data_IF_323775026147
#
_entry.id   IF_323775026147
#
_cell.length_a   1.000
_cell.length_b   1.000
_cell.length_c   1.000
_cell.angle_alpha   90.00
_cell.angle_beta   90.00
_cell.angle_gamma   90.00
#
_symmetry.space_group_name_H-M   'P 1'
#
loop_
_entity.id
_entity.type
_entity.pdbx_description
1 polymer ?
#
# COMPACT_ATOMS: atom_id res chain seq x y z
N UNK A 1 -14.80 15.93 -0.42
CA UNK A 1 -14.04 15.27 1.00
C UNK A 1 -13.76 13.82 0.74
N UNK A 2 -12.22 13.53 0.99
CA UNK A 2 -12.24 12.06 1.51
C UNK A 2 -12.86 11.53 2.78
N UNK A 3 -12.91 10.00 2.72
CA UNK A 3 -14.20 9.64 3.58
C UNK A 3 -13.53 8.26 3.11
N UNK A 4 -13.19 7.01 4.20
CA UNK A 4 -12.94 5.77 4.28
C UNK A 4 -13.91 5.24 5.25
N UNK A 5 -14.81 4.58 4.44
CA UNK A 5 -15.81 3.97 5.60
C UNK A 5 -15.34 2.10 5.88
N UNK A 6 -15.57 1.86 7.19
CA UNK A 6 -15.06 0.68 7.44
C UNK A 6 -15.74 -0.77 6.67
N UNK A 7 -16.75 -0.60 5.69
CA UNK A 7 -17.82 -1.24 5.00
C UNK A 7 -16.51 -1.42 3.28
N UNK A 8 -16.04 -0.22 3.10
CA UNK A 8 -15.46 -0.31 1.86
C UNK A 8 -13.64 -0.60 2.39
N UNK A 9 -13.29 -0.89 3.55
CA UNK A 9 -12.20 -1.36 3.88
C UNK A 9 -12.14 -2.83 4.25
N UNK A 10 -13.88 -4.09 4.90
CA UNK A 10 -14.02 -4.75 4.31
C UNK A 10 -14.18 -5.53 3.05
N UNK A 11 -14.45 -4.74 2.02
CA UNK A 11 -14.48 -4.97 0.51
C UNK A 11 -13.19 -5.15 -0.02
N UNK A 12 -11.89 -4.03 0.21
CA UNK A 12 -10.96 -3.64 -0.05
C UNK A 12 -10.04 -5.31 0.24
N UNK A 13 -10.12 -5.65 1.86
CA UNK A 13 -9.66 -6.13 2.50
C UNK A 13 -9.26 -7.76 2.24
N UNK A 14 -9.87 -8.08 1.70
CA UNK A 14 -9.76 -9.96 0.95
C UNK A 14 -8.53 -9.31 -0.13
N UNK A 15 -8.89 -8.14 -1.01
CA UNK A 15 -8.57 -8.10 -2.59
C UNK A 15 -7.33 -7.79 -2.20
N UNK A 16 -7.15 -6.64 -1.27
CA UNK A 16 -5.30 -6.38 -0.70
C UNK A 16 -4.71 -7.63 -0.28
N UNK A 17 -5.64 -8.50 0.16
CA UNK A 17 -4.51 -9.45 1.34
C UNK A 17 -4.39 -10.30 -0.14
N UNK A 18 -5.14 -10.53 -0.83
CA UNK A 18 -4.59 -11.60 -2.30
C UNK A 18 -3.62 -11.18 -2.99
N UNK A 19 -3.19 -9.87 -3.21
CA UNK A 19 -1.95 -9.25 -3.86
C UNK A 19 -1.29 -9.72 -2.92
N UNK A 20 -1.10 -8.76 -1.61
CA UNK A 20 0.04 -9.55 -1.07
C UNK A 20 0.42 -10.79 -1.04
N UNK A 21 -0.52 -11.54 -0.98
CA UNK A 21 -0.39 -13.44 -0.67
C UNK A 21 0.52 -13.71 -2.15
N UNK A 22 -0.26 -13.45 -3.61
CA UNK A 22 0.88 -13.56 -4.89
C UNK A 22 1.81 -12.99 -5.00
N UNK A 23 2.59 -11.80 -4.11
CA UNK A 23 3.83 -11.59 -3.72
C UNK A 23 4.49 -12.16 -2.94
N UNK A 24 3.82 -13.36 -1.86
CA UNK A 24 4.94 -13.37 -0.85
C UNK A 24 4.57 -12.92 0.81
N UNK A 25 4.12 -11.35 0.47
CA UNK A 25 3.78 -10.72 1.60
C UNK A 25 3.07 -10.99 2.47
N UNK A 26 3.38 -10.39 3.96
CA UNK A 26 2.44 -10.27 4.71
C UNK A 26 2.00 -9.24 5.48
N UNK A 27 0.51 -8.73 5.37
CA UNK A 27 0.66 -7.41 5.78
C UNK A 27 -1.07 -7.37 6.86
N UNK A 28 -0.74 -6.18 7.26
CA UNK A 28 -1.93 -5.77 7.82
C UNK A 28 -3.08 -4.08 6.92
N UNK A 29 -3.91 -3.83 7.63
CA UNK A 29 -4.77 -3.05 6.87
C UNK A 29 -5.26 -2.28 7.55
N UNK A 30 -5.61 -1.16 8.10
CA UNK A 30 -5.67 0.35 8.57
C UNK A 30 -6.37 1.11 8.15
N UNK A 31 -7.82 1.73 8.81
CA UNK A 31 -7.77 2.91 8.29
C UNK A 31 -7.58 4.27 9.76
N UNK A 32 -6.70 5.70 9.08
CA UNK A 32 -6.14 6.65 10.05
C UNK A 32 -7.08 7.58 9.40
N UNK A 33 -7.74 8.42 10.71
CA UNK A 33 -8.72 9.42 10.41
C UNK A 33 -9.95 9.16 9.75
N UNK A 34 -10.26 8.09 9.48
CA UNK A 34 -11.53 8.32 8.60
C UNK A 34 -11.19 8.57 6.73
N UNK A 35 -10.15 8.79 6.45
CA UNK A 35 -9.31 9.74 4.86
C UNK A 35 -8.42 8.73 4.47
N UNK A 36 -7.89 8.27 5.11
CA UNK A 36 -6.51 7.39 4.89
C UNK A 36 -6.64 5.87 5.03
N UNK A 37 -6.56 5.24 3.66
CA UNK A 37 -6.63 3.53 4.04
C UNK A 37 -4.65 3.08 4.40
N UNK A 38 -4.84 2.71 5.02
CA UNK A 38 -3.39 2.19 5.80
C UNK A 38 -2.77 0.75 5.16
N UNK A 39 -1.97 0.92 4.79
CA UNK A 39 -1.50 -0.76 4.52
C UNK A 39 0.05 -0.92 4.91
N UNK A 40 0.16 -1.64 6.34
CA UNK A 40 1.04 -2.06 6.62
C UNK A 40 2.03 -3.69 6.04
N UNK A 41 2.74 -3.46 5.75
CA UNK A 41 3.75 -4.45 5.47
C UNK A 41 4.57 -5.09 6.22
N UNK A 42 4.17 -6.53 7.22
CA UNK A 42 5.62 -6.70 8.17
C UNK A 42 6.34 -7.72 7.47
N UNK A 43 6.40 -8.65 6.77
CA UNK A 43 6.81 -9.83 6.35
C UNK A 43 6.96 -10.30 4.87
N UNK A 44 7.69 -10.58 4.46
CA UNK A 44 7.81 -11.44 2.72
C UNK A 44 8.99 -11.83 2.28
N UNK A 45 8.92 -12.49 1.29
CA UNK A 45 9.69 -12.78 0.43
C UNK A 45 10.28 -11.84 -0.74
N UNK A 46 10.05 -10.81 -0.81
CA UNK A 46 10.57 -9.58 -1.50
C UNK A 46 11.18 -8.47 -0.75
N UNK A 47 12.84 -8.25 -1.07
CA UNK A 47 13.65 -7.40 -0.66
C UNK A 47 13.53 -6.23 -0.82
N UNK A 48 12.70 -5.88 -0.57
CA UNK A 48 12.66 -3.92 -0.77
C UNK A 48 13.54 -3.30 -0.47
N UNK A 49 14.52 -3.96 0.19
CA UNK A 49 16.31 -3.12 0.19
C UNK A 49 16.92 -3.07 -0.66
N UNK A 50 17.21 -4.35 -1.24
CA UNK A 50 18.05 -4.76 -2.57
C UNK A 50 17.37 -4.35 -3.88
N UNK A 51 16.49 -3.95 -3.52
CA UNK A 51 15.40 -3.50 -4.98
C UNK A 51 15.40 -2.04 -5.11
N UNK A 52 15.55 -1.33 -3.66
CA UNK A 52 15.93 -0.20 -4.02
C UNK A 52 16.29 0.89 -4.27
N UNK A 53 16.39 1.54 -5.79
CA UNK A 53 17.12 2.68 -6.51
C UNK A 53 18.10 3.35 -5.70
N UNK A 54 17.84 4.02 -4.97
CA UNK A 54 18.60 4.74 -4.01
C UNK A 54 19.22 4.44 -2.85
N UNK A 55 19.19 3.42 -2.79
CA UNK A 55 19.67 2.70 -1.42
C UNK A 55 18.90 3.58 -0.26
N UNK A 56 18.34 4.06 -0.63
CA UNK A 56 17.44 5.30 1.11
C UNK A 56 16.30 4.22 0.81
N UNK A 57 16.11 3.45 1.99
CA UNK A 57 15.48 2.59 2.80
C UNK A 57 13.92 2.99 3.83
N UNK A 58 13.15 4.00 2.75
CA UNK A 58 12.17 4.43 4.36
C UNK A 58 11.12 3.41 4.68
N UNK A 59 10.53 3.78 5.64
CA UNK A 59 9.44 2.63 6.18
C UNK A 59 8.13 3.36 5.71
N UNK A 60 7.88 4.50 4.81
CA UNK A 60 6.74 4.69 4.42
C UNK A 60 7.01 4.81 2.61
N UNK A 61 6.29 4.16 2.09
CA UNK A 61 6.50 4.05 0.62
C UNK A 61 5.98 5.37 0.19
N UNK A 62 6.13 6.15 -0.79
CA UNK A 62 5.44 7.57 -1.51
C UNK A 62 4.87 6.50 -2.78
N UNK A 63 3.53 6.05 -2.81
CA UNK A 63 2.89 5.57 -3.83
C UNK A 63 2.98 6.33 -5.21
N UNK A 64 3.49 7.78 -5.23
CA UNK A 64 3.53 8.26 -6.55
C UNK A 64 5.09 8.43 -7.04
N UNK A 65 6.29 7.68 -6.56
CA UNK A 65 7.24 7.45 -6.20
C UNK A 65 7.77 5.96 -6.20
N UNK A 66 6.61 5.14 -6.84
CA UNK A 66 7.24 3.86 -6.81
C UNK A 66 8.32 3.16 -7.78
N UNK A 67 7.70 3.76 -8.89
CA UNK A 67 8.47 3.64 -9.82
C UNK A 67 9.90 4.25 -10.45
N UNK A 68 10.49 5.11 -9.47
CA UNK A 68 11.45 6.01 -8.72
C UNK A 68 12.23 4.97 -7.76
N UNK A 69 11.67 4.43 -6.85
CA UNK A 69 12.31 4.22 -6.15
C UNK A 69 12.65 2.92 -5.70
N UNK A 70 12.16 1.94 -6.51
CA UNK A 70 12.27 0.42 -6.36
C UNK A 70 12.16 0.29 -8.17
N UNK A 71 12.54 -0.85 -8.38
CA UNK A 71 12.35 -1.99 -9.20
C UNK A 71 12.30 -2.96 -8.95
N UNK A 72 12.13 -3.74 -10.36
CA UNK A 72 12.11 -5.58 -10.04
C UNK A 72 10.71 -6.26 -9.41
N UNK A 73 10.90 -6.94 -8.35
CA UNK A 73 9.98 -7.94 -7.66
C UNK A 73 8.94 -6.85 -6.86
N UNK A 74 10.10 -5.72 -6.10
CA UNK A 74 9.20 -4.70 -4.99
C UNK A 74 8.33 -3.85 -5.99
N UNK A 75 8.85 -3.08 -7.08
CA UNK A 75 8.31 -2.18 -7.58
C UNK A 75 6.80 -2.95 -8.32
N UNK A 76 6.58 -3.85 -8.74
CA UNK A 76 5.55 -4.71 -9.42
C UNK A 76 4.58 -4.85 -8.57
N UNK A 77 5.60 -5.49 -6.62
CA UNK A 77 3.89 -5.87 -5.85
C UNK A 77 3.57 -4.31 -5.08
N UNK A 78 4.29 -3.28 -4.96
CA UNK A 78 3.46 -2.29 -4.98
C UNK A 78 2.68 -1.31 -5.89
N UNK A 79 3.15 -1.12 -6.85
CA UNK A 79 2.18 -0.99 -8.02
C UNK A 79 0.55 -1.56 -7.89
N UNK A 80 1.06 -3.18 -8.28
CA UNK A 80 -0.64 -4.15 -7.77
C UNK A 80 -1.12 -3.84 -6.49
N UNK A 81 -0.71 -3.41 -5.48
CA UNK A 81 -0.98 -3.41 -4.37
C UNK A 81 -1.70 -1.74 -3.97
N UNK A 82 -1.09 -0.63 -4.88
CA UNK A 82 -1.51 0.53 -5.22
C UNK A 82 -2.92 0.73 -5.99
N UNK A 83 -2.47 -0.34 -6.99
CA UNK A 83 -3.75 -0.43 -8.09
C UNK A 83 -5.25 -1.09 -7.21
N UNK A 84 -5.55 -2.17 -6.57
CA UNK A 84 -5.84 -2.88 -5.72
C UNK A 84 -7.12 -1.28 -4.03
N UNK A 85 -5.66 -0.71 -4.20
CA UNK A 85 -6.14 -0.13 -2.94
C UNK A 85 -7.32 1.50 -3.45
N UNK A 86 -6.66 1.43 -4.42
CA UNK A 86 -7.74 2.10 -5.60
C UNK A 86 -8.72 1.96 -5.82
N UNK A 87 -9.34 0.27 -5.63
CA UNK A 87 -10.31 0.14 -6.32
C UNK A 87 -11.59 0.76 -5.70
N UNK A 88 -12.22 1.37 -6.59
CA UNK A 88 -13.19 1.90 -6.00
C UNK A 88 -13.23 3.78 -5.22
N UNK A 89 -11.73 4.04 -5.35
CA UNK A 89 -11.66 5.33 -5.20
C UNK A 89 -11.96 6.75 -6.15
N UNK A 90 -13.20 6.41 -6.40
CA UNK A 90 -13.78 7.62 -7.42
C UNK A 90 -15.36 8.38 -7.05
N UNK A 91 -15.14 9.62 -6.34
CA UNK A 91 -16.00 9.97 -5.78
C UNK A 91 -16.32 10.99 -7.11
N UNK A 92 -18.18 10.12 -7.77
CA UNK A 92 -18.88 10.37 -9.05
C UNK A 92 -19.64 11.15 -8.55
N UNK A 93 -19.90 12.09 -7.33
CA UNK A 93 -21.03 13.36 -7.13
C UNK A 93 -20.41 14.22 -7.45
N UNK A 94 -19.33 14.93 -8.15
CA UNK A 94 -19.60 16.56 -8.86
C UNK A 94 -17.86 16.63 -9.32
N UNK A 95 -18.24 17.51 -10.48
CA UNK A 95 -17.01 17.38 -12.22
C UNK A 95 -15.43 18.32 -11.39
N UNK A 96 -15.02 17.66 -10.46
CA UNK A 96 -14.21 17.46 -10.07
C UNK A 96 -13.41 16.87 -9.40
N UNK A 97 -12.50 15.92 -10.28
CA UNK A 97 -11.26 15.38 -9.64
C UNK A 97 -10.90 14.96 -7.98
N UNK A 98 -11.99 14.65 -7.14
CA UNK A 98 -12.24 14.27 -5.83
C UNK A 98 -11.56 12.76 -5.41
N UNK A 99 -10.88 12.61 -4.72
CA UNK A 99 -9.92 11.46 -4.42
C UNK A 99 -10.81 10.93 -3.29
N UNK A 100 -11.57 9.46 -3.43
CA UNK A 100 -12.50 9.49 -2.29
C UNK A 100 -11.92 8.60 -0.82
N UNK A 101 -10.49 8.48 -1.05
CA UNK A 101 -9.53 7.94 -0.07
C UNK A 101 -8.22 8.67 -0.20
N UNK A 102 -7.28 8.86 0.51
CA UNK A 102 -5.81 8.34 0.40
C UNK A 102 -5.52 7.31 0.95
N UNK A 103 -4.16 7.07 0.24
CA UNK A 103 -3.65 5.56 0.39
C UNK A 103 -2.35 5.59 1.08
N UNK A 104 -2.07 5.58 2.10
CA UNK A 104 -0.50 5.17 2.36
C UNK A 104 -0.25 3.22 2.66
N UNK A 105 1.23 3.01 2.34
CA UNK A 105 1.85 1.91 2.35
C UNK A 105 3.16 2.25 3.01
N UNK A 106 3.44 1.36 3.83
CA UNK A 106 4.45 1.57 4.94
C UNK A 106 4.94 -0.03 5.37
N UNK A 107 5.98 -0.39 5.32
CA UNK A 107 6.96 -1.31 4.67
C UNK A 107 7.67 -1.48 6.59
N UNK A 108 6.63 -1.98 7.37
CA UNK A 108 6.69 -2.24 8.88
C UNK A 108 6.39 -1.19 9.52
N UNK A 109 6.59 -0.92 10.96
CA UNK A 109 6.38 -0.35 11.73
C UNK A 109 7.14 1.03 12.14
N UNK A 110 7.30 1.82 12.78
CA UNK A 110 8.02 2.92 13.84
C UNK A 110 9.14 1.97 14.46
N UNK A 111 8.17 1.48 15.17
CA UNK A 111 9.15 0.11 15.97
C UNK A 111 9.51 -1.13 15.77
N UNK A 112 9.50 -1.62 14.32
CA UNK A 112 9.89 -2.96 13.70
C UNK A 112 9.84 -3.01 12.63
N UNK A 113 10.80 -2.58 11.91
CA UNK A 113 11.39 -2.92 10.36
C UNK A 113 10.66 -4.60 9.65
N UNK A 114 10.40 -4.15 8.26
CA UNK A 114 10.22 -5.23 7.68
C UNK A 114 11.27 -6.20 7.59
N UNK A 115 10.37 -7.62 7.61
CA UNK A 115 11.08 -8.41 7.92
C UNK A 115 11.38 -9.30 6.73
N UNK A 116 12.80 -10.11 6.16
CA UNK A 116 12.45 -10.68 4.38
C UNK A 116 12.35 -12.61 5.42
N UNK A 117 11.34 -12.64 4.87
CA UNK A 117 11.54 -14.17 5.25
C UNK A 117 12.12 -14.65 4.00
N UNK A 118 12.88 -15.73 4.25
CA UNK A 118 14.08 -16.45 3.50
C UNK A 118 13.28 -17.39 2.62
#
# INVERSE_FOLDING_TARGET
MAYVSQDEKRKLSPIIKEVLKKHGLKGSISINNYTTLVVTIKSGTIDFKADAIHKEYWYNVNEYFIEKHYTGKAQKALLELRDAMNIGNYNNTHANLDVGWYIEINLGTLNKSYILEK
#
